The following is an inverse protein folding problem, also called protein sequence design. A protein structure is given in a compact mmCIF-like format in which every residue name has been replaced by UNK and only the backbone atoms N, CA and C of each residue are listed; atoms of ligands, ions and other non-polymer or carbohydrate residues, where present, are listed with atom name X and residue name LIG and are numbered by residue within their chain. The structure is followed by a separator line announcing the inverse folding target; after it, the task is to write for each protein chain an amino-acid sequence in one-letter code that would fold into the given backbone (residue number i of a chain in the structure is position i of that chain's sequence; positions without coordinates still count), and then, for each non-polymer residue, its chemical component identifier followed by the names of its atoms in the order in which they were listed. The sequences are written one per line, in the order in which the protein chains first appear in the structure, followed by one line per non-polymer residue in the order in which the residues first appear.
data_IF_085759717058
#
_entry.id   IF_085759717058
#
_cell.length_a   1.000
_cell.length_b   1.000
_cell.length_c   1.000
_cell.angle_alpha   90.00
_cell.angle_beta   90.00
_cell.angle_gamma   90.00
#
_symmetry.space_group_name_H-M   'P 1'
#
loop_
_entity.id
_entity.type
_entity.pdbx_description
1 polymer ?
#
# COMPACT_ATOMS: atom_id res chain seq x y z
N UNK A 1 2.27 26.85 4.56
CA UNK A 1 2.97 25.59 4.78
C UNK A 1 2.35 24.65 5.42
N UNK A 2 1.62 23.93 4.58
CA UNK A 2 0.90 22.55 5.22
C UNK A 2 1.89 21.68 5.46
N UNK A 3 1.91 21.08 7.15
CA UNK A 3 2.78 20.20 7.50
C UNK A 3 1.98 18.89 6.93
N UNK A 4 2.90 17.59 6.73
CA UNK A 4 2.50 16.28 6.44
C UNK A 4 1.32 16.28 8.14
N UNK A 5 -0.18 15.73 6.85
CA UNK A 5 -1.40 15.09 8.06
C UNK A 5 -1.50 13.79 8.20
N UNK A 6 -1.06 13.32 10.10
CA UNK A 6 -1.43 12.21 10.07
C UNK A 6 -3.31 11.48 10.28
N UNK A 7 -4.06 10.69 9.44
CA UNK A 7 -4.87 10.17 9.50
C UNK A 7 -5.03 8.97 9.90
N UNK A 8 -5.84 8.59 10.79
CA UNK A 8 -6.49 7.06 11.19
C UNK A 8 -7.73 6.61 9.96
N UNK A 9 -6.94 5.63 9.31
CA UNK A 9 -7.44 4.88 7.98
C UNK A 9 -8.00 3.75 8.30
N UNK A 10 -9.32 3.46 9.26
CA UNK A 10 -10.02 2.96 10.06
C UNK A 10 -10.47 1.10 8.90
N UNK A 11 -10.63 1.70 7.61
CA UNK A 11 -11.16 0.75 6.19
C UNK A 11 -10.24 -0.08 5.57
N UNK A 12 -8.67 1.16 5.81
CA UNK A 12 -7.50 0.33 5.27
C UNK A 12 -7.26 -0.79 5.34
N UNK A 13 -6.84 -1.87 4.22
CA UNK A 13 -6.32 -2.82 4.31
C UNK A 13 -4.56 -2.82 3.82
N UNK A 14 -4.02 -3.31 5.04
CA UNK A 14 -2.54 -3.33 4.03
C UNK A 14 -1.69 -5.14 4.86
N UNK A 15 -0.84 -5.27 4.13
CA UNK A 15 0.22 -6.05 4.82
C UNK A 15 1.33 -5.36 5.81
N UNK A 16 1.92 -5.27 6.77
CA UNK A 16 2.55 -5.24 7.87
C UNK A 16 4.21 -5.84 7.28
N UNK A 17 5.06 -4.88 6.88
CA UNK A 17 6.42 -6.21 6.48
C UNK A 17 7.40 -5.99 7.72
N UNK A 18 6.73 -5.71 8.68
CA UNK A 18 7.58 -6.09 9.81
C UNK A 18 6.59 -7.13 10.77
N UNK A 19 5.45 -7.08 10.64
CA UNK A 19 4.77 -8.88 11.71
C UNK A 19 4.28 -9.36 10.57
N UNK A 20 4.65 -9.40 9.43
CA UNK A 20 4.30 -9.89 8.15
C UNK A 20 2.87 -10.33 8.21
N UNK A 21 1.90 -10.11 9.05
CA UNK A 21 0.23 -10.41 9.29
C UNK A 21 -0.40 -9.09 8.35
N UNK A 22 -1.53 -9.61 7.80
CA UNK A 22 -2.85 -8.38 7.36
C UNK A 22 -2.86 -7.48 8.39
N UNK A 23 -3.31 -6.19 7.96
CA UNK A 23 -3.65 -5.77 9.68
C UNK A 23 -4.93 -4.75 8.83
N UNK A 24 -6.27 -4.38 9.72
CA UNK A 24 -7.03 -3.32 8.87
C UNK A 24 -6.84 -2.37 10.11
N UNK A 25 -7.01 -0.97 9.50
CA UNK A 25 -6.89 0.40 9.77
C UNK A 25 -5.63 0.60 10.28
N UNK A 26 -4.99 1.59 9.51
CA UNK A 26 -3.39 2.19 9.79
C UNK A 26 -3.66 3.39 9.78
N UNK A 27 -2.35 4.25 10.41
CA UNK A 27 -2.24 5.74 10.63
C UNK A 27 -1.54 5.74 9.25
N UNK A 28 -1.76 6.85 8.32
CA UNK A 28 -1.13 7.06 7.39
C UNK A 28 -0.53 8.58 7.65
N UNK A 29 0.73 9.02 7.08
CA UNK A 29 1.31 10.02 6.88
C UNK A 29 1.61 10.27 5.50
N UNK A 30 0.89 11.79 4.96
CA UNK A 30 0.65 12.00 3.82
C UNK A 30 0.62 13.45 3.83
N UNK A 31 0.71 14.19 2.00
CA UNK A 31 0.38 15.31 2.58
C UNK A 31 -1.14 15.35 1.72
N UNK A 32 -1.68 16.34 1.32
CA UNK A 32 -2.68 16.87 0.90
C UNK A 32 -2.96 17.37 0.07
N UNK A 33 -2.93 16.92 -1.43
CA UNK A 33 -2.63 17.42 -2.52
C UNK A 33 -4.51 17.38 -3.19
N UNK A 34 -4.86 18.73 -3.78
CA UNK A 34 -6.49 18.43 -4.46
C UNK A 34 -7.50 18.46 -3.48
N UNK A 35 -7.09 17.96 -2.32
CA UNK A 35 -8.11 17.40 -1.17
C UNK A 35 -8.12 15.86 -1.15
N UNK A 36 -7.34 15.41 -1.65
CA UNK A 36 -6.90 13.76 -1.76
C UNK A 36 -5.26 13.76 -0.85
N UNK A 37 -5.39 12.77 0.02
CA UNK A 37 -4.21 12.21 0.55
C UNK A 37 -3.45 11.84 0.22
N UNK A 38 -2.31 12.10 -0.48
CA UNK A 38 -0.96 11.39 -1.08
C UNK A 38 -0.14 10.93 -0.06
N UNK A 39 -0.23 9.52 -0.21
CA UNK A 39 0.46 8.66 1.10
C UNK A 39 1.46 8.28 0.83
N UNK A 40 2.03 8.69 2.33
CA UNK A 40 3.64 9.01 2.07
C UNK A 40 4.11 7.71 2.87
N UNK A 41 3.92 7.45 4.20
CA UNK A 41 3.98 6.61 4.97
C UNK A 41 2.79 5.78 5.62
N UNK A 42 2.91 4.82 6.24
CA UNK A 42 1.95 4.10 6.99
C UNK A 42 2.39 3.71 7.99
N UNK A 43 1.77 3.43 9.22
CA UNK A 43 2.13 3.23 10.51
C UNK A 43 1.00 1.77 10.53
N UNK A 44 2.25 1.17 11.15
CA UNK A 44 0.93 -0.63 11.56
C UNK A 44 0.56 -0.01 13.55
N UNK A 45 -0.81 -0.23 13.48
CA UNK A 45 -1.09 -0.51 14.49
C UNK A 45 -1.26 -0.83 15.60
N UNK A 46 -0.10 -2.51 15.23
CA UNK A 46 0.09 -3.21 16.19
C UNK A 46 1.35 -2.79 16.75
N UNK A 47 2.50 -3.08 15.50
CA UNK A 47 4.15 -3.04 16.07
C UNK A 47 4.50 -1.29 16.44
N UNK A 48 3.33 -0.42 15.90
CA UNK A 48 4.01 0.76 15.54
C UNK A 48 5.07 1.47 14.81
N UNK A 49 5.61 -0.03 13.72
CA UNK A 49 6.62 0.56 12.62
C UNK A 49 6.03 1.07 11.73
N UNK A 50 6.94 1.92 10.87
CA UNK A 50 6.26 2.78 9.62
C UNK A 50 6.76 1.38 8.69
N UNK A 51 5.82 1.48 7.64
CA UNK A 51 5.97 0.89 5.59
C UNK A 51 5.38 1.29 4.55
N UNK A 52 5.38 0.86 3.71
CA UNK A 52 4.80 1.30 2.69
C UNK A 52 4.09 0.43 1.76
N UNK A 53 3.21 0.57 1.38
CA UNK A 53 2.72 -0.58 0.94
C UNK A 53 2.93 -0.68 -1.28
N UNK A 54 3.55 -1.11 -1.76
CA UNK A 54 3.91 -1.55 -2.94
C UNK A 54 2.68 -1.76 -3.41
N UNK A 55 2.15 -0.64 -4.58
CA UNK A 55 0.86 -1.54 -5.31
C UNK A 55 1.38 -1.74 -6.66
N UNK A 56 1.62 -2.61 -6.95
CA UNK A 56 2.03 -3.70 -8.17
C UNK A 56 0.87 -3.88 -8.94
N UNK A 57 0.89 -2.86 -9.97
CA UNK A 57 -0.73 -2.84 -10.87
C UNK A 57 0.16 -3.67 -12.36
N UNK A 58 -0.60 -4.76 -12.02
CA UNK A 58 -0.35 -5.60 -13.37
C UNK A 58 -1.59 -5.33 -14.44
N UNK A 59 -0.91 -4.93 -15.75
CA UNK A 59 -1.67 -4.75 -16.98
C UNK A 59 -2.59 -6.67 -17.07
N UNK A 60 -3.58 -6.45 -16.63
CA UNK A 60 -4.74 -8.00 -16.98
C UNK A 60 -4.38 -8.64 -18.09
N UNK A 61 -4.31 -7.69 -19.26
CA UNK A 61 -4.65 -8.07 -20.29
C UNK A 61 -3.62 -8.35 -21.45
N UNK A 62 -2.27 -8.03 -21.13
CA UNK A 62 -1.29 -8.30 -22.54
C UNK A 62 -0.38 -9.76 -22.07
N UNK A 63 -1.21 -11.07 -22.35
CA UNK A 63 -0.46 -12.20 -21.57
C UNK A 63 -0.23 -12.06 -23.50
N UNK A 64 1.42 -12.15 -23.55
CA UNK A 64 2.30 -12.78 -24.42
C UNK A 64 2.09 -14.32 -24.72
N UNK A 65 1.98 -14.45 -26.02
CA UNK A 65 2.15 -16.18 -25.44
C UNK A 65 3.24 -16.75 -25.33
N UNK A 66 2.48 -17.79 -24.74
CA UNK A 66 3.61 -18.46 -23.30
C UNK A 66 4.89 -19.24 -24.25
N UNK A 67 6.04 -19.01 -23.58
CA UNK A 67 6.96 -19.82 -24.70
C UNK A 67 6.55 -21.14 -25.62
N UNK A 68 7.01 -21.28 -26.70
CA UNK A 68 6.35 -22.94 -27.15
C UNK A 68 6.81 -24.57 -26.41
N UNK A 69 8.26 -24.30 -25.18
CA UNK A 69 7.96 -24.81 -24.54
C UNK A 69 7.05 -25.37 -23.27
N UNK A 70 6.96 -24.41 -23.00
CA UNK A 70 5.45 -24.23 -22.12
C UNK A 70 4.52 -25.69 -21.75
N UNK A 71 4.30 -25.59 -23.80
CA UNK A 71 3.14 -27.17 -23.59
C UNK A 71 3.86 -28.55 -23.57
N UNK A 72 3.73 -28.91 -22.28
CA UNK A 72 3.60 -30.48 -22.06
C UNK A 72 2.70 -30.93 -20.68
#
# INVERSE_FOLDING_TARGET
MSGPVWRWEKDRQAVCHWCLNEVTGVFVEGEVVNGDLLDGRMVCPECYKSFHQFLVVGEHENKAPAPAYAHR
#
